data_IF_312762325686
#
_entry.id   IF_312762325686
#
_cell.length_a   1.000
_cell.length_b   1.000
_cell.length_c   1.000
_cell.angle_alpha   90.00
_cell.angle_beta   90.00
_cell.angle_gamma   90.00
#
_symmetry.space_group_name_H-M   'P 1'
#
loop_
_entity.id
_entity.type
_entity.pdbx_description
1 polymer ?
#
# COMPACT_ATOMS: atom_id res chain seq x y z
N UNK A 1 2.22 -36.36 -6.04
CA UNK A 1 1.97 -35.84 -4.85
C UNK A 1 2.98 -34.24 -4.38
N UNK A 2 1.83 -33.37 -5.35
CA UNK A 2 1.86 -32.29 -4.89
C UNK A 2 0.69 -31.90 -3.83
N UNK A 3 1.90 -32.43 -2.67
CA UNK A 3 0.49 -31.45 -1.65
C UNK A 3 0.30 -30.09 -1.42
N UNK A 4 -1.11 -29.86 -1.28
CA UNK A 4 -1.44 -28.28 -1.34
C UNK A 4 -0.87 -27.92 -0.13
N UNK A 5 0.35 -26.98 -0.36
CA UNK A 5 0.73 -26.13 1.04
C UNK A 5 -0.15 -24.99 0.58
N UNK A 6 -1.77 -25.03 1.46
CA UNK A 6 -2.55 -23.84 2.04
C UNK A 6 -1.70 -23.43 2.68
N UNK A 7 -0.15 -22.00 2.40
CA UNK A 7 -0.14 -21.15 3.21
C UNK A 7 -0.88 -20.56 4.11
N UNK A 8 -0.06 -21.16 5.49
CA UNK A 8 -0.71 -20.53 6.69
C UNK A 8 -0.80 -18.79 6.23
N UNK A 9 -2.01 -18.33 6.72
CA UNK A 9 -2.31 -17.47 6.21
C UNK A 9 -1.49 -16.07 7.31
N UNK A 10 -1.52 -16.74 8.44
CA UNK A 10 -0.49 -15.94 9.50
C UNK A 10 1.17 -15.86 9.13
N UNK A 11 1.20 -16.73 8.64
CA UNK A 11 3.03 -16.78 8.61
C UNK A 11 3.38 -16.39 7.16
N UNK A 12 2.02 -15.96 6.30
CA UNK A 12 2.09 -14.86 5.25
C UNK A 12 2.17 -13.77 5.61
N UNK A 13 1.31 -13.20 6.72
CA UNK A 13 1.13 -12.13 7.08
C UNK A 13 2.62 -11.27 8.05
N UNK A 14 2.84 -12.77 8.71
CA UNK A 14 4.69 -12.47 9.27
C UNK A 14 5.48 -11.94 8.67
N UNK A 15 5.64 -12.75 7.37
CA UNK A 15 6.80 -12.86 6.27
C UNK A 15 6.35 -11.03 5.63
N UNK A 16 4.97 -10.41 5.26
CA UNK A 16 5.19 -9.50 5.01
C UNK A 16 5.50 -8.56 5.26
N UNK A 17 5.07 -8.62 6.96
CA UNK A 17 5.31 -7.68 8.07
C UNK A 17 6.89 -7.30 8.02
N UNK A 18 7.51 -8.60 8.25
CA UNK A 18 8.80 -8.51 8.04
C UNK A 18 9.53 -7.60 7.31
N UNK A 19 9.43 -8.33 5.93
CA UNK A 19 9.93 -7.45 4.65
C UNK A 19 9.42 -5.86 4.46
N UNK A 20 7.72 -5.13 4.82
CA UNK A 20 7.42 -4.53 5.05
C UNK A 20 8.81 -3.33 6.05
N UNK A 21 9.05 -3.84 6.99
CA UNK A 21 10.08 -3.03 8.10
C UNK A 21 11.39 -3.38 7.44
N UNK A 22 11.46 -3.70 6.66
CA UNK A 22 12.92 -4.13 6.28
C UNK A 22 13.23 -2.30 4.93
N UNK A 23 12.52 -2.01 4.15
CA UNK A 23 12.01 -1.17 3.43
C UNK A 23 12.74 -0.13 4.07
N UNK A 24 14.18 0.41 2.96
CA UNK A 24 14.91 1.72 3.77
C UNK A 24 14.74 2.99 2.39
N UNK A 25 13.70 2.26 1.15
CA UNK A 25 13.59 3.04 -0.07
C UNK A 25 12.67 4.24 0.59
N UNK A 26 12.76 5.20 -0.47
CA UNK A 26 11.62 5.81 0.03
C UNK A 26 10.23 5.45 -0.84
N UNK A 27 8.74 5.09 0.20
CA UNK A 27 7.40 3.95 -0.01
C UNK A 27 6.83 5.32 -0.16
N UNK A 28 5.39 4.77 -1.12
CA UNK A 28 4.24 5.85 -1.42
C UNK A 28 3.42 4.75 -0.86
N UNK A 29 2.16 5.18 -0.14
CA UNK A 29 1.57 4.03 -0.13
C UNK A 29 0.20 4.82 -0.76
N UNK A 30 -0.56 4.31 -1.95
CA UNK A 30 -2.24 5.40 -2.38
C UNK A 30 -2.94 3.70 -2.00
N UNK A 31 -3.92 4.91 -1.61
CA UNK A 31 -5.47 4.70 -1.22
C UNK A 31 -6.64 5.13 -1.82
N UNK A 32 -7.48 4.33 -2.25
CA UNK A 32 -8.79 4.92 -2.92
C UNK A 32 -9.43 5.39 -1.02
N UNK A 33 -10.42 6.28 -1.10
CA UNK A 33 -10.65 6.61 0.17
C UNK A 33 -12.30 5.64 0.37
N UNK A 34 -12.49 5.17 -0.56
CA UNK A 34 -13.70 4.31 -0.33
C UNK A 34 -13.18 2.38 -0.37
N UNK A 35 -11.59 2.28 -0.15
CA UNK A 35 -10.96 0.79 -0.45
C UNK A 35 -11.56 0.13 0.30
N UNK A 36 -12.42 -0.89 0.49
CA UNK A 36 -12.70 -1.93 1.87
C UNK A 36 -11.19 -2.60 1.47
N UNK A 37 -10.27 -3.13 0.24
CA UNK A 37 -9.06 -3.87 0.92
C UNK A 37 -7.96 -2.94 1.60
N UNK A 38 -8.17 -1.89 0.86
CA UNK A 38 -6.57 -0.88 2.29
C UNK A 38 -7.69 -0.04 2.51
N UNK A 39 -8.02 -0.43 3.41
CA UNK A 39 -8.72 0.24 4.71
C UNK A 39 -7.85 1.46 4.92
N UNK A 40 -8.17 2.27 6.11
CA UNK A 40 -8.09 3.32 6.94
C UNK A 40 -7.60 3.13 8.15
N UNK A 41 -7.35 1.88 8.42
CA UNK A 41 -6.54 1.30 9.62
C UNK A 41 -5.40 0.46 9.15
N UNK A 42 -5.91 -0.53 8.18
CA UNK A 42 -4.87 -1.03 7.38
C UNK A 42 -3.70 -0.06 6.64
N UNK A 43 -3.65 1.37 6.27
CA UNK A 43 -3.15 1.99 5.91
C UNK A 43 -1.90 2.79 7.41
N UNK A 44 -3.23 2.67 8.13
CA UNK A 44 -2.39 3.22 9.55
C UNK A 44 -1.27 2.15 9.88
N UNK A 45 -1.88 1.26 9.83
CA UNK A 45 -0.87 -0.51 10.49
C UNK A 45 0.53 -0.49 9.42
N UNK A 46 -0.12 -0.56 8.59
CA UNK A 46 1.21 0.01 7.35
C UNK A 46 2.13 1.18 7.76
N UNK A 47 1.67 2.06 8.19
CA UNK A 47 2.40 3.22 8.18
C UNK A 47 3.48 3.03 9.53
N UNK A 48 2.94 2.24 10.68
CA UNK A 48 3.44 1.72 11.63
C UNK A 48 4.65 1.12 11.38
N UNK A 49 4.65 -0.24 10.54
CA UNK A 49 5.74 -0.68 10.10
C UNK A 49 6.47 -0.32 9.16
N UNK A 50 6.10 0.69 8.80
CA UNK A 50 7.25 1.92 7.98
C UNK A 50 7.16 3.27 8.01
N UNK A 51 7.75 3.60 9.09
CA UNK A 51 7.27 5.00 9.62
C UNK A 51 7.95 6.23 8.66
N UNK A 52 8.38 6.28 7.65
CA UNK A 52 8.72 6.85 6.02
C UNK A 52 8.06 6.34 5.34
N UNK A 53 7.28 6.36 5.07
CA UNK A 53 6.24 5.93 3.82
C UNK A 53 5.57 7.00 4.10
N UNK A 54 5.33 7.32 2.63
CA UNK A 54 3.99 8.69 2.50
C UNK A 54 2.69 7.95 2.66
N UNK A 55 1.53 8.35 2.63
CA UNK A 55 0.34 8.30 2.23
C UNK A 55 -0.87 9.30 1.46
N UNK A 56 -1.10 8.77 0.01
CA UNK A 56 -1.78 9.58 -0.72
C UNK A 56 -3.15 8.88 -0.73
N UNK A 57 -3.79 9.70 -0.45
CA UNK A 57 -5.40 9.44 -0.48
C UNK A 57 -6.54 9.89 -1.80
N UNK A 58 -7.12 9.12 -2.79
CA UNK A 58 -7.92 9.46 -3.56
C UNK A 58 -8.99 9.50 -3.61
N UNK A 59 -9.99 10.90 -3.46
CA UNK A 59 -10.74 11.03 -2.99
C UNK A 59 -12.55 9.90 -3.70
N UNK A 60 -12.40 9.96 -4.96
CA UNK A 60 -13.48 9.46 -5.78
C UNK A 60 -13.27 8.01 -6.02
N UNK A 61 -12.07 7.53 -5.31
CA UNK A 61 -11.43 5.99 -5.86
C UNK A 61 -11.96 5.13 -5.09
N UNK A 62 -12.50 4.11 -5.59
CA UNK A 62 -12.50 2.96 -4.29
C UNK A 62 -11.45 1.83 -4.49
N UNK A 63 -11.54 0.87 -5.04
CA UNK A 63 -10.40 -0.26 -5.02
C UNK A 63 -8.92 0.05 -6.52
N UNK A 64 -9.51 0.28 -7.17
CA UNK A 64 -8.92 0.36 -8.28
C UNK A 64 -8.75 2.20 -8.83
N UNK A 65 -7.69 3.27 -7.71
CA UNK A 65 -7.47 4.07 -7.47
C UNK A 65 -7.09 4.90 -9.00
N UNK A 66 -6.14 3.55 -9.76
CA UNK A 66 -5.25 4.55 -10.91
C UNK A 66 -6.90 4.56 -12.01
N UNK A 67 -7.36 3.67 -11.48
CA UNK A 67 -8.86 3.21 -12.90
C UNK A 67 -9.77 4.10 -12.86
N UNK A 68 -10.40 4.60 -11.47
CA UNK A 68 -11.68 5.30 -11.21
C UNK A 68 -11.33 6.86 -10.70
N UNK A 69 -9.90 7.20 -10.59
CA UNK A 69 -9.63 8.72 -10.84
C UNK A 69 -7.91 8.60 -11.49
N UNK A 70 -7.69 8.38 -12.76
CA UNK A 70 -6.54 7.87 -12.95
C UNK A 70 -5.41 9.42 -13.11
N UNK A 71 -6.17 11.18 -13.05
CA UNK A 71 -5.48 11.86 -13.22
C UNK A 71 -4.81 12.31 -11.78
N UNK A 72 -5.97 12.20 -10.53
CA UNK A 72 -5.51 12.05 -9.07
C UNK A 72 -4.19 11.34 -8.99
N UNK A 73 -4.48 9.64 -8.84
CA UNK A 73 -3.50 8.77 -8.77
C UNK A 73 -2.30 9.38 -9.52
N UNK A 74 -2.17 9.97 -11.13
CA UNK A 74 -0.73 10.06 -11.76
C UNK A 74 -0.11 11.45 -10.66
N UNK A 75 -0.90 12.23 -10.45
CA UNK A 75 -0.42 13.68 -9.72
C UNK A 75 0.10 12.92 -8.78
N UNK A 76 -0.11 12.33 -8.01
CA UNK A 76 0.33 11.49 -6.49
C UNK A 76 1.47 11.06 -6.74
N UNK A 77 1.67 10.23 -7.69
CA UNK A 77 2.93 9.68 -7.86
C UNK A 77 3.70 10.49 -8.30
N UNK A 78 3.35 11.40 -9.06
CA UNK A 78 4.95 12.18 -10.19
C UNK A 78 4.86 13.17 -9.18
N UNK A 79 4.18 13.59 -7.98
CA UNK A 79 4.95 14.04 -7.25
C UNK A 79 5.51 13.70 -6.33
N UNK A 80 5.50 12.45 -6.13
CA UNK A 80 6.56 11.61 -4.81
C UNK A 80 7.44 11.30 -5.53
N UNK A 81 7.73 11.27 -6.68
CA UNK A 81 8.80 10.71 -7.65
C UNK A 81 9.75 11.84 -7.94
N UNK A 82 9.20 13.16 -8.19
CA UNK A 82 9.63 14.15 -8.27
C UNK A 82 10.43 14.97 -7.15
N UNK A 83 9.52 14.41 -6.36
CA UNK A 83 10.29 14.89 -4.83
C UNK A 83 11.51 14.44 -4.06
N UNK A 84 11.63 13.02 -4.56
CA UNK A 84 12.51 12.49 -4.26
C UNK A 84 13.82 12.37 -5.45
N UNK A 85 14.80 13.58 -5.36
CA UNK A 85 15.43 13.94 -5.82
C UNK A 85 17.11 13.74 -5.76
#
# INVERSE_FOLDING_TARGET
>A
MLRDRVEDPSLMVEQMEAAARALTIPVLLVRGMRSDVVSAEGAAAFQELVPHAQLAEIGGAAHTAAGDDNDSFTEAVAKFVLRIR
#
